data_IF_604994170845
#
_entry.id   IF_604994170845
#
_cell.length_a   1.000
_cell.length_b   1.000
_cell.length_c   1.000
_cell.angle_alpha   90.00
_cell.angle_beta   90.00
_cell.angle_gamma   90.00
#
_symmetry.space_group_name_H-M   'P 1'
#
loop_
_entity.id
_entity.type
_entity.pdbx_description
1 polymer ?
#
# COMPACT_ATOMS: atom_id res chain seq x y z
N UNK A 1 -9.30 16.59 10.91
CA UNK A 1 -8.91 16.69 9.68
C UNK A 1 -8.88 18.05 8.39
N UNK A 2 -7.75 18.24 7.66
CA UNK A 2 -7.81 19.52 7.10
C UNK A 2 -8.45 19.19 5.71
N UNK A 3 -8.65 20.62 5.35
CA UNK A 3 -9.07 20.51 4.11
C UNK A 3 -8.65 20.02 2.99
N UNK A 4 -7.33 19.72 2.92
CA UNK A 4 -6.42 18.99 1.56
C UNK A 4 -6.79 17.32 1.60
N UNK A 5 -6.75 17.04 2.86
CA UNK A 5 -7.33 15.55 3.28
C UNK A 5 -8.50 15.23 2.93
N UNK A 6 -9.88 16.42 3.48
CA UNK A 6 -10.77 16.15 2.97
C UNK A 6 -11.57 15.86 1.77
N UNK A 7 -10.27 16.38 0.70
CA UNK A 7 -10.44 17.22 -0.85
C UNK A 7 -9.92 16.11 -1.43
N UNK A 8 -9.05 15.61 -0.89
CA UNK A 8 -8.46 14.14 -1.89
C UNK A 8 -9.02 12.80 -1.43
N UNK A 9 -9.70 12.75 0.06
CA UNK A 9 -10.58 11.24 0.13
C UNK A 9 -12.16 11.41 -0.87
N UNK A 10 -12.76 12.63 -0.90
CA UNK A 10 -14.10 13.02 -1.73
C UNK A 10 -13.44 12.68 -3.18
N UNK A 11 -12.25 13.13 -4.34
CA UNK A 11 -11.65 12.60 -4.93
C UNK A 11 -11.55 10.85 -5.58
N UNK A 12 -10.65 10.38 -4.33
CA UNK A 12 -10.50 9.29 -4.85
C UNK A 12 -12.26 8.16 -4.46
N UNK A 13 -12.83 8.78 -3.73
CA UNK A 13 -14.41 8.25 -4.23
C UNK A 13 -14.96 8.04 -5.56
N UNK A 14 -14.60 9.59 -6.04
CA UNK A 14 -15.21 9.47 -7.25
C UNK A 14 -14.63 8.72 -8.34
N UNK A 15 -13.22 8.66 -8.22
CA UNK A 15 -12.87 7.57 -8.96
C UNK A 15 -13.30 6.47 -8.34
N UNK A 16 -13.47 5.76 -7.45
CA UNK A 16 -13.94 4.10 -7.39
C UNK A 16 -14.87 3.91 -8.08
N UNK A 17 -15.89 4.75 -7.43
CA UNK A 17 -17.67 4.91 -7.99
C UNK A 17 -17.51 4.98 -9.40
N UNK A 18 -16.57 5.78 -10.60
CA UNK A 18 -16.55 5.25 -11.88
C UNK A 18 -16.01 3.96 -12.50
N UNK A 19 -14.73 3.68 -11.68
CA UNK A 19 -14.25 1.98 -12.25
C UNK A 19 -15.30 1.34 -11.60
N UNK A 20 -16.11 1.16 -10.30
CA UNK A 20 -17.03 0.22 -10.21
C UNK A 20 -18.53 0.53 -11.45
N UNK A 21 -18.88 1.49 -11.89
CA UNK A 21 -19.70 1.50 -12.91
C UNK A 21 -19.43 1.05 -14.11
N UNK A 22 -17.68 0.75 -14.60
CA UNK A 22 -17.16 0.29 -15.98
C UNK A 22 -17.10 -1.06 -15.83
N UNK A 23 -16.72 -1.78 -14.55
CA UNK A 23 -16.28 -3.12 -14.32
C UNK A 23 -17.22 -3.68 -13.84
N UNK A 24 -18.53 -3.31 -13.04
CA UNK A 24 -19.60 -3.97 -12.57
C UNK A 24 -19.89 -5.71 -11.90
N UNK A 25 -18.52 -5.86 -11.76
CA UNK A 25 -18.83 -7.43 -11.15
C UNK A 25 -18.13 -7.01 -9.37
N UNK A 26 -19.06 -7.03 -8.59
CA UNK A 26 -19.37 -7.57 -7.00
C UNK A 26 -18.51 -5.95 -6.60
N UNK A 27 -19.04 -5.99 -5.21
CA UNK A 27 -18.51 -4.49 -4.61
C UNK A 27 -17.37 -4.81 -4.05
N UNK A 28 -16.08 -4.28 -4.69
CA UNK A 28 -14.54 -4.43 -4.17
C UNK A 28 -14.52 -3.70 -2.95
N UNK A 29 -14.34 -4.55 -1.77
CA UNK A 29 -13.76 -4.59 0.06
C UNK A 29 -14.48 -2.96 0.15
N UNK A 30 -15.33 -3.00 0.85
CA UNK A 30 -15.91 -2.18 1.47
C UNK A 30 -15.58 -1.52 2.67
N UNK A 31 -15.51 -0.05 3.12
CA UNK A 31 -14.74 0.10 4.46
C UNK A 31 -15.14 -0.82 5.57
N UNK A 32 -13.82 -0.48 6.37
CA UNK A 32 -13.51 -1.32 7.97
C UNK A 32 -13.70 -0.79 8.86
N UNK A 33 -14.38 -0.90 10.10
CA UNK A 33 -14.60 -0.32 11.13
C UNK A 33 -12.92 -0.25 11.55
N UNK A 34 -13.39 1.24 12.54
CA UNK A 34 -11.88 0.89 13.42
C UNK A 34 -11.73 0.29 14.08
N UNK A 35 -12.60 -0.98 14.87
CA UNK A 35 -11.96 -2.33 15.31
C UNK A 35 -11.33 -2.85 14.99
N UNK A 36 -11.31 -3.20 13.34
CA UNK A 36 -10.66 -4.05 12.52
C UNK A 36 -9.65 -3.38 12.36
N UNK A 37 -9.34 -2.12 11.69
CA UNK A 37 -7.71 -1.38 12.03
C UNK A 37 -7.06 -2.00 13.33
N UNK A 38 -7.81 -1.37 14.02
CA UNK A 38 -7.42 -1.76 15.67
C UNK A 38 -7.29 -3.13 15.97
N UNK A 39 -7.48 -4.10 15.27
CA UNK A 39 -7.67 -5.82 15.02
C UNK A 39 -5.55 -5.49 14.55
N UNK A 40 -5.72 -5.09 12.92
CA UNK A 40 -4.37 -4.93 12.59
C UNK A 40 -3.51 -3.85 13.26
N UNK A 41 -3.82 -2.96 13.52
CA UNK A 41 -2.40 -2.15 14.47
C UNK A 41 -1.95 -3.34 15.21
N UNK A 42 -3.01 -4.01 16.39
CA UNK A 42 -2.08 -4.97 17.21
C UNK A 42 -1.38 -5.92 16.39
N UNK A 43 -1.47 -6.59 15.43
CA UNK A 43 -0.77 -7.80 14.66
C UNK A 43 0.45 -7.39 14.27
N UNK A 44 0.59 -5.65 13.77
CA UNK A 44 1.36 -4.75 13.03
C UNK A 44 2.66 -4.46 14.61
N UNK A 45 1.63 -4.42 15.81
CA UNK A 45 2.95 -4.28 16.92
C UNK A 45 3.13 -2.59 17.04
N UNK A 46 2.28 -1.55 16.12
CA UNK A 46 2.18 0.00 15.77
C UNK A 46 0.85 0.27 15.31
N UNK A 47 0.92 1.56 15.08
CA UNK A 47 -0.16 2.02 15.09
C UNK A 47 -0.08 3.06 13.15
N UNK A 48 -1.48 2.43 12.33
CA UNK A 48 -1.33 2.97 10.89
C UNK A 48 -1.54 4.89 10.78
N UNK A 49 -0.70 4.99 9.68
CA UNK A 49 -1.28 6.67 9.65
C UNK A 49 -2.57 6.72 9.66
N UNK A 50 -2.45 8.29 10.07
CA UNK A 50 -4.41 8.61 10.25
C UNK A 50 -5.03 8.49 8.62
N UNK A 51 -4.36 9.16 7.56
CA UNK A 51 -4.46 9.04 5.98
C UNK A 51 -4.79 7.62 5.90
N UNK A 52 -4.12 6.81 6.16
CA UNK A 52 -4.60 5.38 6.16
C UNK A 52 -5.25 4.67 6.55
N UNK A 53 -5.60 4.89 7.67
CA UNK A 53 -6.89 4.72 8.48
C UNK A 53 -8.77 5.18 7.79
N UNK A 54 -8.20 6.36 7.72
CA UNK A 54 -9.21 7.13 7.10
C UNK A 54 -9.68 6.34 5.56
N UNK A 55 -8.61 6.09 4.85
CA UNK A 55 -9.03 5.22 3.64
C UNK A 55 -9.83 4.02 3.49
N UNK A 56 -9.40 3.55 4.39
CA UNK A 56 -9.72 2.39 5.44
C UNK A 56 -11.23 2.14 5.59
N UNK A 57 -11.49 2.96 6.95
CA UNK A 57 -12.87 3.28 7.53
C UNK A 57 -13.56 3.81 6.82
N UNK A 58 -13.01 4.98 5.77
CA UNK A 58 -14.22 5.92 4.96
C UNK A 58 -14.42 5.46 3.38
N UNK A 59 -13.37 5.00 2.58
CA UNK A 59 -13.34 4.92 1.26
C UNK A 59 -13.32 3.62 0.87
N UNK A 60 -12.27 2.67 1.03
CA UNK A 60 -12.52 0.85 1.09
C UNK A 60 -11.51 0.38 1.50
N UNK A 61 -11.74 -1.24 1.45
CA UNK A 61 -10.81 -1.60 2.00
C UNK A 61 -9.47 -1.89 1.17
N UNK A 62 -8.59 -1.49 0.76
CA UNK A 62 -7.84 -1.35 -0.51
C UNK A 62 -8.46 -1.44 -1.76
N UNK A 63 -7.75 -2.10 -2.97
CA UNK A 63 -8.79 -2.37 -4.07
C UNK A 63 -8.21 -0.85 -5.06
N UNK A 64 -7.77 0.11 -4.20
CA UNK A 64 -7.79 1.72 -5.32
C UNK A 64 -6.12 1.90 -5.24
N UNK A 65 -5.90 3.19 -5.92
CA UNK A 65 -4.75 3.74 -5.76
C UNK A 65 -3.83 3.95 -6.89
N UNK A 66 -2.26 4.09 -6.71
CA UNK A 66 -1.19 4.16 -7.24
C UNK A 66 -1.12 2.67 -8.15
N UNK A 67 -0.25 2.40 -9.15
CA UNK A 67 0.04 0.93 -9.65
C UNK A 67 -0.89 -0.63 -9.01
N UNK A 68 -0.64 -1.19 -8.55
CA UNK A 68 -1.34 -2.37 -8.42
C UNK A 68 -2.27 -2.31 -7.13
N UNK A 69 -2.20 -1.36 -6.55
CA UNK A 69 -3.22 -0.81 -5.88
C UNK A 69 -3.33 -1.15 -4.36
N UNK A 70 -3.65 0.19 -3.86
CA UNK A 70 -3.60 -0.37 -2.29
C UNK A 70 -3.98 -1.64 -1.62
N UNK A 71 -2.98 -2.10 -0.86
CA UNK A 71 -3.44 -3.50 -0.31
C UNK A 71 -4.40 -3.17 1.25
N UNK A 72 -5.68 -3.75 1.23
CA UNK A 72 -6.22 -3.90 2.27
C UNK A 72 -6.02 -4.92 3.68
N UNK A 73 -6.64 -4.61 4.44
CA UNK A 73 -6.25 -5.58 5.77
C UNK A 73 -7.23 -6.75 5.62
N UNK A 74 -7.60 -7.66 6.30
CA UNK A 74 -8.67 -9.25 6.12
C UNK A 74 -9.37 -8.54 5.43
N UNK A 75 -9.93 -9.69 4.52
CA UNK A 75 -11.13 -9.76 3.50
C UNK A 75 -11.46 -8.36 2.54
N UNK A 76 -9.82 -7.87 2.42
CA UNK A 76 -9.69 -6.39 2.05
C UNK A 76 -8.85 -6.97 0.17
N UNK A 77 -8.62 -5.73 -0.78
CA UNK A 77 -7.78 -6.41 -1.37
C UNK A 77 -6.16 -6.70 -1.09
N UNK A 78 -6.48 -7.76 -1.38
CA UNK A 78 -4.76 -8.54 -1.35
C UNK A 78 -3.38 -8.33 -2.11
N UNK A 79 -1.88 -8.58 -1.89
CA UNK A 79 -1.07 -8.12 -3.07
C UNK A 79 -1.32 -9.08 -4.23
N UNK A 80 -0.18 -8.96 -4.93
CA UNK A 80 -0.21 -9.64 -6.44
C UNK A 80 -1.87 -9.61 -7.28
N UNK A 81 -1.94 -8.55 -7.27
CA UNK A 81 -3.28 -8.51 -7.86
C UNK A 81 -4.41 -9.38 -7.54
N UNK A 82 -4.77 -8.94 -6.36
CA UNK A 82 -5.89 -9.86 -5.38
C UNK A 82 -5.49 -11.56 -5.36
N UNK A 83 -4.41 -11.89 -5.38
CA UNK A 83 -4.02 -13.32 -5.14
C UNK A 83 -3.49 -13.65 -4.49
N UNK A 84 -2.78 -12.69 -3.43
CA UNK A 84 -1.47 -12.64 -2.52
C UNK A 84 -2.01 -12.81 -1.16
N UNK A 85 -1.25 -11.86 -0.50
CA UNK A 85 -1.32 -11.79 1.09
C UNK A 85 -2.28 -10.23 1.40
N UNK A 86 -2.81 -9.96 2.68
CA UNK A 86 -3.61 -9.10 3.11
C UNK A 86 -2.33 -8.49 3.61
N UNK A 87 -2.37 -7.17 4.05
CA UNK A 87 -1.79 -6.18 4.28
C UNK A 87 -0.36 -6.46 5.47
N UNK A 88 -1.70 -7.51 6.54
CA UNK A 88 -0.67 -7.44 7.73
C UNK A 88 -0.33 -8.67 7.63
N UNK A 89 -0.38 -10.08 6.70
CA UNK A 89 0.43 -11.13 5.99
C UNK A 89 1.36 -10.63 5.62
N UNK A 90 1.72 -9.71 4.31
CA UNK A 90 2.57 -9.31 3.97
C UNK A 90 3.70 -8.92 4.85
N UNK A 91 3.32 -8.01 5.71
CA UNK A 91 4.37 -7.63 6.48
C UNK A 91 4.75 -8.87 7.36
N UNK A 92 4.16 -9.42 8.17
CA UNK A 92 4.76 -10.99 8.54
C UNK A 92 5.43 -11.63 7.56
N UNK A 93 5.16 -11.77 6.56
CA UNK A 93 6.01 -12.24 5.50
C UNK A 93 7.27 -12.03 5.01
N UNK A 94 7.33 -10.46 5.08
CA UNK A 94 8.67 -9.22 4.90
C UNK A 94 9.43 -9.65 5.93
N UNK A 95 8.79 -9.38 7.33
CA UNK A 95 9.90 -9.93 8.43
C UNK A 95 10.73 -10.81 8.77
N UNK A 96 9.97 -12.26 8.09
CA UNK A 96 10.62 -13.37 8.52
C UNK A 96 11.49 -13.92 7.01
N UNK A 97 11.32 -13.39 5.87
CA UNK A 97 11.74 -14.10 4.65
C UNK A 97 12.67 -12.98 4.14
N UNK A 98 12.52 -12.07 4.06
CA UNK A 98 13.21 -10.45 3.50
C UNK A 98 14.80 -10.85 3.89
N UNK A 99 15.76 -11.04 3.41
CA UNK A 99 16.87 -10.61 4.15
C UNK A 99 17.42 -9.09 4.59
N UNK A 100 17.49 -8.51 5.45
CA UNK A 100 17.77 -7.11 5.66
C UNK A 100 19.16 -7.02 6.49
N UNK A 101 19.49 -6.64 6.75
CA UNK A 101 21.52 -6.44 7.32
C UNK A 101 20.87 -7.36 8.70
N UNK A 102 19.85 -5.96 9.13
CA UNK A 102 19.43 -6.71 10.87
C UNK A 102 18.75 -7.28 10.83
N UNK A 103 17.32 -6.80 10.45
CA UNK A 103 15.70 -7.54 10.75
C UNK A 103 14.87 -6.17 9.93
N UNK A 104 13.82 -6.79 9.11
CA UNK A 104 13.10 -5.87 8.65
C UNK A 104 12.51 -4.69 9.59
N UNK A 105 12.69 -3.69 9.03
CA UNK A 105 12.57 -2.58 10.14
C UNK A 105 10.94 -2.34 10.87
N UNK A 106 10.48 -2.13 11.65
CA UNK A 106 9.40 -1.72 12.06
C UNK A 106 9.01 -0.87 11.73
N UNK A 107 7.71 -0.90 11.36
CA UNK A 107 6.63 0.41 11.08
C UNK A 107 7.13 0.59 9.30
N UNK A 108 8.14 0.06 8.68
CA UNK A 108 8.73 -0.60 7.01
C UNK A 108 7.23 -0.83 6.40
N UNK A 109 6.14 -0.12 6.58
CA UNK A 109 4.86 -1.01 6.10
C UNK A 109 4.97 -1.70 4.29
N UNK A 110 4.71 -2.54 3.74
CA UNK A 110 4.52 -2.62 2.57
C UNK A 110 2.79 -2.21 2.27
N UNK A 111 2.62 -1.68 1.14
CA UNK A 111 1.10 -1.35 1.21
C UNK A 111 0.89 -1.35 -0.76
N UNK A 112 1.81 -1.52 -1.42
CA UNK A 112 1.12 -1.28 -3.28
C UNK A 112 2.29 -1.60 -3.50
N UNK A 113 2.38 -2.60 -4.76
CA UNK A 113 2.98 -3.28 -5.73
C UNK A 113 3.41 -2.87 -6.93
N UNK A 114 4.50 -2.80 -7.90
CA UNK A 114 3.98 -2.45 -9.41
C UNK A 114 4.37 -3.81 -9.94
N UNK A 115 3.09 -4.10 -10.81
CA UNK A 115 3.04 -5.35 -11.74
C UNK A 115 4.55 -5.76 -12.19
N UNK A 116 4.88 -7.01 -12.10
CA UNK A 116 6.23 -7.70 -11.89
C UNK A 116 6.77 -8.43 -11.10
N UNK A 117 6.43 -7.74 -9.52
CA UNK A 117 7.06 -8.26 -7.77
C UNK A 117 8.81 -8.03 -7.87
N UNK A 118 8.81 -6.87 -8.95
CA UNK A 118 10.35 -6.62 -8.67
C UNK A 118 10.19 -5.26 -7.70
N UNK A 119 8.85 -4.02 -7.77
CA UNK A 119 9.20 -3.24 -6.88
C UNK A 119 7.75 -3.06 -6.09
N UNK A 120 7.99 -2.84 -4.65
CA UNK A 120 7.32 -2.75 -3.65
C UNK A 120 7.12 -1.29 -2.79
N UNK A 121 5.99 -0.85 -2.64
CA UNK A 121 5.68 0.32 -2.24
C UNK A 121 5.84 0.04 -0.24
N UNK A 122 6.47 0.85 0.33
CA UNK A 122 6.28 0.55 1.62
C UNK A 122 5.90 2.28 1.97
N UNK A 123 5.25 2.07 3.66
CA UNK A 123 5.30 3.28 4.01
C UNK A 123 6.08 3.32 5.40
N UNK A 124 6.90 4.54 5.47
CA UNK A 124 7.62 4.26 6.73
C UNK A 124 6.66 5.30 7.82
N UNK A 125 6.19 4.28 9.11
CA UNK A 125 5.40 4.98 9.50
C UNK A 125 5.83 5.50 10.71
N UNK A 126 7.31 5.07 10.95
CA UNK A 126 7.76 5.74 12.19
C UNK A 126 8.15 7.38 11.83
N UNK A 127 8.18 7.30 10.16
CA UNK A 127 8.66 9.19 10.11
C UNK A 127 7.11 9.90 9.91
N UNK A 128 7.38 11.24 10.14
CA UNK A 128 6.83 12.47 10.20
C UNK A 128 6.10 12.54 8.48
N UNK A 129 4.53 12.77 8.41
CA UNK A 129 4.09 12.50 7.26
C UNK A 129 4.09 11.09 6.52
N UNK A 130 4.82 10.02 7.09
CA UNK A 130 4.84 8.59 6.64
C UNK A 130 5.49 8.66 5.25
N UNK A 131 6.68 8.91 4.72
CA UNK A 131 7.04 8.64 3.75
C UNK A 131 7.14 7.63 2.82
N UNK A 132 6.89 7.89 1.66
CA UNK A 132 6.63 6.41 0.86
C UNK A 132 7.95 5.99 -0.14
N UNK A 133 8.42 5.12 0.42
CA UNK A 133 9.63 4.40 0.07
C UNK A 133 9.21 3.16 -1.21
N UNK A 134 9.99 2.95 -1.88
CA UNK A 134 10.00 2.03 -2.65
C UNK A 134 11.30 1.25 -2.74
N UNK A 135 11.42 -0.62 -2.77
CA UNK A 135 11.94 -1.60 -2.07
C UNK A 135 12.16 -2.05 -3.81
N UNK A 136 13.45 -2.21 -4.32
CA UNK A 136 13.77 -3.01 -5.61
C UNK A 136 13.65 -4.33 -4.52
N UNK A 137 13.46 -5.31 -5.22
CA UNK A 137 13.90 -7.16 -4.66
C UNK A 137 14.61 -7.20 -6.02
N UNK A 138 15.70 -7.52 -6.45
CA UNK A 138 16.26 -7.58 -7.30
C UNK A 138 16.77 -8.87 -7.64
N UNK A 139 16.67 -9.85 -7.94
CA UNK A 139 17.04 -11.00 -8.43
C UNK A 139 18.26 -10.98 -9.41
N UNK A 140 19.81 -10.69 -9.03
CA UNK A 140 21.12 -10.59 -10.06
C UNK A 140 21.44 -12.17 -9.60
N UNK A 141 22.34 -12.89 -10.66
CA UNK A 141 23.27 -13.06 -11.36
C UNK A 141 23.77 -13.32 -12.80
N UNK A 142 25.03 -12.83 -13.45
CA UNK A 142 25.19 -13.09 -14.73
C UNK A 142 25.25 -14.29 -15.04
N UNK A 143 25.08 -15.70 -14.42
CA UNK A 143 25.80 -16.47 -14.39
C UNK A 143 25.10 -18.10 -13.81
N UNK A 144 23.75 -17.64 -13.39
CA UNK A 144 22.65 -18.41 -13.04
C UNK A 144 22.63 -19.06 -11.22
N UNK A 145 23.29 -18.47 -10.78
CA UNK A 145 23.67 -19.32 -9.39
C UNK A 145 23.33 -18.09 -8.40
N UNK A 146 22.32 -18.10 -7.02
CA UNK A 146 21.75 -17.45 -6.00
C UNK A 146 21.91 -16.49 -6.50
N UNK A 147 20.57 -16.29 -6.05
CA UNK A 147 19.12 -15.07 -6.01
C UNK A 147 19.86 -14.20 -4.89
N UNK A 148 20.86 -13.38 -4.75
CA UNK A 148 21.47 -12.46 -3.89
C UNK A 148 19.87 -11.19 -3.33
N UNK A 149 18.82 -11.29 -2.89
CA UNK A 149 18.13 -10.86 -2.57
C UNK A 149 18.62 -8.77 -2.20
N UNK A 150 19.22 -8.01 -3.01
CA UNK A 150 19.79 -6.78 -2.25
C UNK A 150 17.76 -5.98 -2.15
N UNK A 151 18.03 -5.56 -0.66
CA UNK A 151 17.13 -4.28 -0.50
C UNK A 151 17.45 -3.13 -0.66
N UNK A 152 17.19 -2.35 -1.63
CA UNK A 152 17.73 -1.05 -1.71
C UNK A 152 16.30 -0.10 -1.73
N UNK A 153 16.53 0.80 -0.69
CA UNK A 153 15.61 1.32 -0.11
C UNK A 153 15.58 3.26 -1.18
N UNK A 154 14.52 3.00 -1.51
CA UNK A 154 14.45 4.44 -2.36
C UNK A 154 13.53 5.60 -1.99
N UNK A 155 13.30 6.55 -1.52
CA UNK A 155 12.36 7.70 -1.22
C UNK A 155 11.82 8.33 -2.04
N UNK A 156 10.65 8.11 -2.36
CA UNK A 156 9.54 8.36 -3.74
C UNK A 156 9.35 9.66 -3.56
N UNK A 157 8.38 9.62 -2.47
CA UNK A 157 7.77 10.93 -1.77
C UNK A 157 7.74 11.39 -0.52
N UNK A 158 8.31 12.05 0.16
CA UNK A 158 8.05 12.41 1.55
C UNK A 158 7.13 13.08 2.16
N UNK A 159 6.00 12.59 1.52
CA UNK A 159 4.83 12.55 1.80
C UNK A 159 3.24 11.39 1.31
N UNK A 160 3.24 10.44 2.43
CA UNK A 160 1.68 9.36 1.74
C UNK A 160 0.67 10.72 1.23
N UNK A 161 0.32 11.69 1.49
CA UNK A 161 -1.22 12.49 0.93
C UNK A 161 -0.22 12.89 -0.25
N UNK A 162 1.06 13.55 -0.58
CA UNK A 162 1.48 13.85 -2.07
C UNK A 162 1.42 12.65 -2.88
N UNK A 163 1.47 11.77 -2.43
CA UNK A 163 1.43 9.89 -3.57
C UNK A 163 0.23 9.87 -3.83
N UNK A 164 -0.74 9.87 -3.21
CA UNK A 164 -1.69 9.67 -3.04
C UNK A 164 -2.82 10.62 -4.10
N UNK A 165 -2.38 12.26 -3.92
CA UNK A 165 -2.33 13.45 -5.01
C UNK A 165 -2.20 13.22 -5.85
N UNK A 166 -1.05 13.25 -6.59
CA UNK A 166 -0.08 12.86 -7.31
C UNK A 166 -1.29 12.12 -8.07
N UNK A 167 -1.42 10.93 -7.96
CA UNK A 167 -2.05 9.86 -8.62
C UNK A 167 -3.90 10.05 -8.46
N UNK A 168 -4.45 10.81 -7.79
CA UNK A 168 -5.54 11.01 -7.65
C UNK A 168 -5.93 12.35 -8.71
N UNK A 169 -5.04 13.13 -8.41
CA UNK A 169 -5.37 14.24 -9.83
C UNK A 169 -4.59 14.19 -10.89
N UNK A 170 -3.92 13.38 -11.42
CA UNK A 170 -3.37 13.42 -12.69
C UNK A 170 -4.66 13.29 -13.27
N UNK A 171 -4.82 13.31 -14.84
CA UNK A 171 -5.98 13.05 -15.91
C UNK A 171 -5.54 11.90 -15.65
N UNK A 172 -6.45 11.37 -16.56
CA UNK A 172 -7.58 9.98 -16.34
C UNK A 172 -6.50 9.13 -17.91
N UNK A 173 -5.86 10.13 -18.70
CA UNK A 173 -5.23 9.10 -19.46
C UNK A 173 -3.62 8.53 -18.98
N UNK A 174 -3.25 8.90 -17.78
CA UNK A 174 -1.49 8.84 -17.31
C UNK A 174 -2.19 8.13 -15.97
N UNK A 175 -3.27 7.81 -15.55
CA UNK A 175 -3.62 6.90 -14.38
C UNK A 175 -3.64 5.78 -14.60
N UNK A 176 -2.29 5.15 -14.06
CA UNK A 176 -2.32 3.27 -13.93
C UNK A 176 -2.42 2.99 -12.73
#
# INVERSE_FOLDING_TARGET
MDEKTGVLLAKIRQIIAAETIEDAFEADYPPVSMAEVQAAERELGFSLPELLKLLYTEVANGGFGPYDRIIGLEEGWTANNNDGENLVELYRKFKEELPFERDWPDGLLPICEAGGNDTVFCLDTSRYNSPVVSIKLDFFDEEGERETLEVVLTEETSSFQNWLEDWAFMSDSNRK
#
